data_IF_425067533180
#
_entry.id   IF_425067533180
#
_cell.length_a   1.000
_cell.length_b   1.000
_cell.length_c   1.000
_cell.angle_alpha   90.00
_cell.angle_beta   90.00
_cell.angle_gamma   90.00
#
_symmetry.space_group_name_H-M   'P 1'
#
loop_
_entity.id
_entity.type
_entity.pdbx_description
1 polymer ?
#
# COMPACT_ATOMS: atom_id res chain seq x y z
N UNK A 1 -9.83 -54.87 9.39
CA UNK A 1 -9.72 -54.50 8.18
C UNK A 1 -10.83 -53.49 7.39
N UNK A 2 -10.61 -52.32 8.13
CA UNK A 2 -11.29 -51.20 7.20
C UNK A 2 -10.32 -50.12 6.48
N UNK A 3 -9.57 -50.52 5.27
CA UNK A 3 -9.43 -49.40 4.92
C UNK A 3 -9.41 -48.44 4.49
N UNK A 4 -9.03 -47.38 5.18
CA UNK A 4 -9.13 -45.49 4.91
C UNK A 4 -8.43 -45.47 3.47
N UNK A 5 -9.40 -44.95 2.87
CA UNK A 5 -8.91 -44.96 1.38
C UNK A 5 -8.59 -43.50 1.55
N UNK A 6 -7.68 -42.92 1.84
CA UNK A 6 -7.74 -41.66 1.27
C UNK A 6 -7.39 -40.89 0.47
N UNK A 7 -8.45 -40.20 -0.64
CA UNK A 7 -8.02 -39.86 -1.51
C UNK A 7 -7.50 -38.28 -1.76
N UNK A 8 -5.90 -38.48 -1.89
CA UNK A 8 -5.58 -37.44 -1.90
C UNK A 8 -5.73 -36.46 -3.08
N UNK A 9 -6.16 -36.80 -3.58
CA UNK A 9 -7.06 -35.46 -4.77
C UNK A 9 -7.42 -34.37 -4.56
N UNK A 10 -8.25 -33.93 -3.23
CA UNK A 10 -8.96 -32.86 -3.31
C UNK A 10 -8.11 -32.03 -2.12
N UNK A 11 -7.04 -31.54 -2.67
CA UNK A 11 -5.94 -31.02 -2.39
C UNK A 11 -6.45 -29.69 -3.08
N UNK A 12 -7.48 -29.09 -2.39
CA UNK A 12 -7.96 -27.60 -3.58
C UNK A 12 -6.86 -26.54 -3.34
N UNK A 13 -6.68 -26.15 -4.66
CA UNK A 13 -5.48 -25.07 -4.99
C UNK A 13 -5.46 -24.09 -4.38
N UNK A 14 -4.37 -23.91 -3.71
CA UNK A 14 -4.15 -22.44 -2.95
C UNK A 14 -4.97 -21.66 -3.97
N UNK A 15 -6.42 -21.18 -3.36
CA UNK A 15 -6.95 -19.74 -3.98
C UNK A 15 -5.75 -18.90 -4.02
N UNK A 16 -4.81 -18.45 -4.70
CA UNK A 16 -4.03 -17.23 -4.48
C UNK A 16 -5.41 -15.86 -4.51
N UNK A 17 -4.63 -15.24 -3.13
CA UNK A 17 -5.80 -13.89 -3.13
C UNK A 17 -4.80 -12.92 -3.66
N UNK A 18 -4.60 -13.50 -4.86
CA UNK A 18 -3.79 -11.95 -6.22
C UNK A 18 -4.30 -10.85 -6.02
N UNK A 19 -5.48 -10.77 -5.71
CA UNK A 19 -6.33 -9.61 -6.00
C UNK A 19 -5.90 -8.65 -4.39
N UNK A 20 -5.78 -9.00 -3.64
CA UNK A 20 -6.62 -8.59 -2.01
C UNK A 20 -5.79 -7.68 -1.93
N UNK A 21 -4.13 -7.78 -2.14
CA UNK A 21 -3.09 -7.43 -1.69
C UNK A 21 -2.60 -5.70 -2.16
N UNK A 22 -3.20 -5.59 -3.34
CA UNK A 22 -2.92 -4.19 -4.02
C UNK A 22 -3.94 -3.41 -4.15
N UNK A 23 -4.88 -3.78 -3.09
CA UNK A 23 -6.41 -3.12 -2.67
C UNK A 23 -5.49 -2.22 -1.43
N UNK A 24 -5.21 -3.49 -0.66
CA UNK A 24 -4.26 -2.81 0.75
C UNK A 24 -3.71 -1.88 0.61
N UNK A 25 -2.43 -2.14 -0.49
CA UNK A 25 -1.32 -1.42 -0.72
C UNK A 25 -1.61 0.24 -1.25
N UNK A 26 -2.51 0.00 -2.18
CA UNK A 26 -3.21 1.30 -2.51
C UNK A 26 -4.60 1.71 -1.17
N UNK A 27 -4.09 1.50 -0.54
CA UNK A 27 -5.19 2.33 0.95
C UNK A 27 -4.09 2.75 1.83
N UNK A 28 -2.51 1.98 2.04
CA UNK A 28 -1.84 2.36 2.59
C UNK A 28 -1.34 3.82 2.21
N UNK A 29 -1.06 3.27 0.71
CA UNK A 29 0.04 4.63 0.36
C UNK A 29 -1.18 6.18 0.11
N UNK A 30 -2.30 5.66 0.12
CA UNK A 30 -3.17 6.91 0.31
C UNK A 30 -3.45 7.54 1.65
N UNK A 31 -3.22 6.62 2.64
CA UNK A 31 -3.35 6.87 4.21
C UNK A 31 -1.87 7.97 4.37
N UNK A 32 -0.74 7.46 3.32
CA UNK A 32 0.30 8.41 3.78
C UNK A 32 0.54 9.55 3.04
N UNK A 33 -0.50 9.70 2.00
CA UNK A 33 -1.01 11.04 1.50
C UNK A 33 -1.40 12.25 2.34
N UNK A 34 -2.58 11.33 2.88
CA UNK A 34 -3.25 12.41 4.12
C UNK A 34 -2.42 12.67 5.31
N UNK A 35 -1.85 11.74 5.84
CA UNK A 35 -0.85 12.09 6.83
C UNK A 35 0.49 12.97 6.39
N UNK A 36 0.71 13.17 5.35
CA UNK A 36 1.91 14.02 4.94
C UNK A 36 0.98 15.03 4.84
N UNK A 37 0.27 15.62 4.40
CA UNK A 37 -1.35 16.44 4.19
C UNK A 37 -0.67 17.16 5.67
N UNK A 38 -1.43 16.22 6.55
CA UNK A 38 -1.39 17.08 8.24
C UNK A 38 -0.36 17.77 8.87
N UNK A 39 0.74 16.89 8.35
CA UNK A 39 2.11 17.20 8.90
C UNK A 39 2.33 18.48 8.20
N UNK A 40 2.54 19.08 6.66
CA UNK A 40 2.02 20.03 6.21
C UNK A 40 1.38 21.11 6.88
N UNK A 41 0.52 21.01 7.08
CA UNK A 41 -0.84 21.87 8.13
C UNK A 41 -0.25 22.62 9.35
N UNK A 42 0.34 21.41 10.10
CA UNK A 42 0.71 21.29 11.03
C UNK A 42 2.15 22.28 11.27
N UNK A 43 2.97 22.17 10.02
CA UNK A 43 3.61 23.29 9.78
C UNK A 43 5.32 21.75 9.91
N UNK A 44 5.39 20.68 10.34
CA UNK A 44 5.93 20.00 10.24
C UNK A 44 6.44 19.27 8.82
N UNK A 45 7.56 20.69 8.18
CA UNK A 45 7.28 19.88 6.71
C UNK A 45 8.86 19.30 6.30
N UNK A 46 9.59 18.46 7.16
CA UNK A 46 10.57 17.59 7.72
C UNK A 46 9.31 16.32 7.58
N UNK A 47 8.90 16.27 8.09
CA UNK A 47 8.00 14.74 8.84
C UNK A 47 6.88 14.71 7.11
N UNK A 48 6.63 15.79 6.59
CA UNK A 48 6.25 15.59 5.58
C UNK A 48 6.51 15.49 3.92
N UNK A 49 7.57 15.76 4.14
CA UNK A 49 9.00 15.35 3.06
C UNK A 49 9.25 13.82 3.06
N UNK A 50 9.89 13.05 4.61
CA UNK A 50 9.79 12.02 4.74
C UNK A 50 8.88 10.90 4.47
N UNK A 51 7.48 11.06 4.64
CA UNK A 51 6.33 10.39 4.54
C UNK A 51 6.06 11.00 2.97
N UNK A 52 6.27 11.95 2.14
CA UNK A 52 5.97 11.96 0.69
C UNK A 52 6.79 11.08 -0.32
N UNK A 53 8.25 11.01 0.04
CA UNK A 53 9.21 10.41 -0.41
C UNK A 53 9.07 8.81 -0.67
N UNK A 54 8.31 7.88 0.79
CA UNK A 54 8.24 6.98 0.99
C UNK A 54 6.90 6.76 -0.02
N UNK A 55 5.66 7.81 -0.30
CA UNK A 55 4.75 7.20 -1.30
C UNK A 55 5.06 7.75 -2.96
N UNK A 56 6.40 8.25 -3.04
CA UNK A 56 6.87 8.53 -4.07
C UNK A 56 7.60 7.09 -4.60
N UNK A 57 8.19 6.11 -3.15
CA UNK A 57 8.35 4.94 -4.13
C UNK A 57 7.58 4.02 -3.48
N UNK A 58 6.49 3.89 -3.37
CA UNK A 58 5.38 2.98 -3.25
C UNK A 58 4.03 3.01 -3.81
N UNK A 59 3.66 3.82 -4.22
CA UNK A 59 3.03 4.39 -4.60
C UNK A 59 2.21 4.13 -6.47
N UNK A 60 1.37 3.86 -7.02
CA UNK A 60 1.23 4.23 -8.17
C UNK A 60 1.00 5.21 -8.92
N UNK A 61 1.10 5.52 -10.10
CA UNK A 61 1.63 6.50 -10.49
C UNK A 61 0.77 8.13 -10.11
N UNK A 62 -0.46 7.79 -9.81
CA UNK A 62 -1.40 8.88 -9.70
C UNK A 62 -1.11 8.88 -8.28
N UNK A 63 -0.58 8.26 -7.17
CA UNK A 63 0.03 8.50 -5.98
C UNK A 63 1.21 9.35 -6.09
N UNK A 64 2.16 9.20 -6.77
CA UNK A 64 3.27 9.58 -6.92
C UNK A 64 3.47 10.83 -7.20
N UNK A 65 2.22 11.33 -8.35
CA UNK A 65 2.04 12.70 -9.01
C UNK A 65 1.80 13.81 -8.13
N UNK A 66 0.36 13.13 -6.94
CA UNK A 66 0.38 13.86 -6.06
C UNK A 66 1.31 14.18 -5.17
N UNK A 67 1.98 13.20 -4.72
CA UNK A 67 3.14 12.94 -3.37
C UNK A 67 4.33 14.41 -4.02
N UNK A 68 4.71 14.25 -6.03
CA UNK A 68 5.48 15.22 -6.35
C UNK A 68 4.93 16.80 -6.25
N UNK A 69 3.48 16.51 -6.25
CA UNK A 69 2.91 18.21 -6.34
C UNK A 69 3.17 18.59 -4.53
N UNK A 70 2.86 17.94 -3.77
CA UNK A 70 2.75 18.35 -2.42
C UNK A 70 4.28 18.78 -1.81
N UNK A 71 5.66 17.66 -2.89
CA UNK A 71 6.92 18.22 -2.53
C UNK A 71 7.30 19.50 -3.08
N UNK A 72 6.56 19.63 -4.11
CA UNK A 72 6.64 21.11 -4.93
C UNK A 72 6.19 22.66 -4.11
N UNK A 73 5.21 22.15 -3.23
CA UNK A 73 4.66 23.10 -2.58
C UNK A 73 5.72 23.65 -0.83
N UNK A 74 6.23 22.60 -0.52
CA UNK A 74 7.35 22.39 0.56
C UNK A 74 8.44 22.67 0.34
N UNK A 75 9.11 22.69 -0.65
CA UNK A 75 10.46 23.39 -1.59
C UNK A 75 10.32 24.69 -1.63
#
# INVERSE_FOLDING_TARGET
MAGISLNLDDIGAPLEPASETRDEHWHEVATKLDLAKAYQEMGDLAGAREILDEVMREGDEGQREAAQSMLDQIG
#
